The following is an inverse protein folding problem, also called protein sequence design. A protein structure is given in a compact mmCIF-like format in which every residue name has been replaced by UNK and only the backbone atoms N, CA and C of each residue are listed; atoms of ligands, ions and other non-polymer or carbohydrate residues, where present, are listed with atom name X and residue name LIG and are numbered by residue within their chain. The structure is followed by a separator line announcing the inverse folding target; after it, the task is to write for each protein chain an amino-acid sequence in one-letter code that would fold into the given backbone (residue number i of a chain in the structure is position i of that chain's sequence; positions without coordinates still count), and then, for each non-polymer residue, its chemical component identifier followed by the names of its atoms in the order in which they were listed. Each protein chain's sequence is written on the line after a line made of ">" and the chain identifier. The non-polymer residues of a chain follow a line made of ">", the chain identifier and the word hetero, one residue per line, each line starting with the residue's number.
data_IF_734538597521
#
_entry.id   IF_734538597521
#
_cell.length_a   1.000
_cell.length_b   1.000
_cell.length_c   1.000
_cell.angle_alpha   90.00
_cell.angle_beta   90.00
_cell.angle_gamma   90.00
#
_symmetry.space_group_name_H-M   'P 1'
#
loop_
_entity.id
_entity.type
_entity.pdbx_description
1 polymer ?
#
# COMPACT_ATOMS: atom_id res chain seq x y z
N UNK A 1 20.92 4.57 4.13
CA UNK A 1 19.02 4.06 4.33
C UNK A 1 18.62 2.94 5.47
N UNK A 2 18.21 3.14 6.76
CA UNK A 2 17.80 2.43 6.94
C UNK A 2 16.24 1.70 6.63
N UNK A 3 15.92 0.33 6.11
CA UNK A 3 14.84 -0.29 5.10
C UNK A 3 14.07 -0.37 6.57
N UNK A 4 12.91 0.28 6.37
CA UNK A 4 12.34 0.66 7.40
C UNK A 4 11.13 -1.06 7.07
N UNK A 5 11.07 -1.89 7.71
CA UNK A 5 10.27 -3.25 7.96
C UNK A 5 9.05 -3.39 8.38
N UNK A 6 7.96 -3.32 7.80
CA UNK A 6 6.53 -2.88 8.41
C UNK A 6 6.51 -4.67 8.57
N UNK A 7 5.08 -4.73 9.41
CA UNK A 7 4.93 -5.86 9.26
C UNK A 7 3.17 -5.94 9.29
N UNK A 8 2.46 -6.89 8.85
CA UNK A 8 1.16 -6.83 8.24
C UNK A 8 0.10 -6.33 8.88
N UNK A 9 0.15 -6.19 10.92
CA UNK A 9 -0.25 -5.84 11.64
C UNK A 9 0.15 -4.20 11.67
N UNK A 10 0.85 -4.20 11.12
CA UNK A 10 1.14 -2.29 11.00
C UNK A 10 0.37 -1.46 10.01
N UNK A 11 -0.21 -2.49 9.02
CA UNK A 11 -0.75 -1.87 7.71
C UNK A 11 -2.60 -2.08 7.99
N UNK A 12 -3.11 -1.62 7.91
CA UNK A 12 -4.89 -1.28 7.91
C UNK A 12 -5.47 -1.12 6.42
N UNK A 13 -6.39 -1.91 6.18
CA UNK A 13 -7.38 -1.33 4.79
C UNK A 13 -8.03 0.00 4.99
N UNK A 14 -7.66 0.68 3.94
CA UNK A 14 -7.66 1.72 3.89
C UNK A 14 -6.48 2.97 3.94
N UNK A 15 -4.96 2.44 4.11
CA UNK A 15 -3.90 2.76 4.04
C UNK A 15 -3.38 3.02 3.32
N UNK A 16 -2.55 3.92 2.87
CA UNK A 16 -1.92 3.82 1.60
C UNK A 16 -0.59 4.06 1.56
N UNK A 17 -0.09 3.02 0.69
CA UNK A 17 1.73 2.79 0.48
C UNK A 17 2.17 2.72 -0.48
N UNK A 18 3.16 3.14 -0.45
CA UNK A 18 4.53 3.34 -1.60
C UNK A 18 5.47 1.92 -1.07
N UNK A 19 5.57 1.52 -2.26
CA UNK A 19 6.18 -0.26 -2.71
C UNK A 19 7.51 -0.30 -3.94
N UNK A 20 8.89 -1.27 -3.77
CA UNK A 20 9.53 -0.99 -4.43
C UNK A 20 9.25 -2.53 -4.83
N UNK A 21 8.21 -2.90 -5.53
CA UNK A 21 8.09 -3.93 -6.75
C UNK A 21 8.72 -3.86 -8.21
N UNK A 22 9.28 -5.08 -8.89
CA UNK A 22 9.62 -4.98 -10.07
C UNK A 22 8.66 -4.81 -10.91
N UNK A 23 7.85 -4.03 -10.48
CA UNK A 23 6.35 -4.01 -11.62
C UNK A 23 6.47 -2.71 -12.41
N UNK A 24 6.21 -2.57 -13.76
CA UNK A 24 6.52 -0.99 -14.46
C UNK A 24 5.49 -0.03 -14.03
N UNK A 25 4.53 -0.75 -13.09
CA UNK A 25 3.86 0.67 -12.77
C UNK A 25 4.36 1.45 -12.11
N UNK A 26 4.46 2.73 -12.23
CA UNK A 26 4.52 3.94 -11.69
C UNK A 26 5.17 3.76 -9.86
N UNK A 27 6.53 3.25 -9.17
CA UNK A 27 6.98 2.99 -8.61
C UNK A 27 6.50 4.43 -7.59
N UNK A 28 6.48 5.47 -7.78
CA UNK A 28 6.07 6.82 -7.36
C UNK A 28 5.10 7.29 -6.30
N UNK A 29 4.24 6.35 -6.62
CA UNK A 29 2.33 6.84 -6.23
C UNK A 29 2.25 5.70 -5.01
N UNK A 30 1.34 6.37 -4.02
CA UNK A 30 1.03 5.83 -3.12
C UNK A 30 -0.40 5.09 -3.61
N UNK A 31 -0.55 3.96 -3.27
CA UNK A 31 -1.33 2.96 -3.65
C UNK A 31 -2.44 2.41 -1.94
N UNK A 32 -3.64 2.23 -2.40
CA UNK A 32 -4.65 2.18 -1.21
C UNK A 32 -5.00 1.00 -0.79
N UNK A 33 -4.42 0.43 0.22
CA UNK A 33 -4.82 -0.95 0.84
C UNK A 33 -5.84 -1.23 0.82
N UNK A 34 -6.89 -2.30 -0.30
CA UNK A 34 -8.23 -2.67 -0.14
C UNK A 34 -7.98 -3.88 0.53
N UNK A 35 -7.18 -4.33 0.51
CA UNK A 35 -7.53 -5.97 1.33
C UNK A 35 -6.09 -6.57 1.83
N UNK A 36 -6.55 -7.50 3.20
CA UNK A 36 -4.96 -8.27 3.50
C UNK A 36 -5.24 -9.41 3.00
N UNK A 37 -3.76 -10.42 2.82
CA UNK A 37 -4.40 -11.99 2.27
C UNK A 37 -3.35 -12.33 3.67
N UNK A 38 -3.34 -13.74 3.29
CA UNK A 38 -2.92 -14.91 4.17
C UNK A 38 -1.25 -14.61 3.47
N UNK A 39 -0.22 -14.82 4.53
CA UNK A 39 1.13 -15.22 3.75
C UNK A 39 2.09 -13.78 3.68
N UNK A 40 1.10 -12.89 4.44
CA UNK A 40 1.98 -11.35 4.28
C UNK A 40 1.70 -10.48 2.99
N UNK A 41 0.60 -10.85 2.24
CA UNK A 41 0.42 -9.93 1.20
C UNK A 41 -0.66 -8.84 0.91
N UNK A 42 -0.85 -8.19 0.42
CA UNK A 42 -1.94 -6.90 0.36
C UNK A 42 -2.50 -7.07 -1.19
N UNK A 43 -3.79 -6.45 -0.89
CA UNK A 43 -3.79 -6.28 -2.47
C UNK A 43 -4.00 -4.56 -2.13
N UNK A 44 -3.74 -3.67 -2.70
CA UNK A 44 -3.39 -2.60 -3.49
C UNK A 44 -4.71 -2.01 -4.47
N UNK A 45 -5.03 -1.04 -4.88
CA UNK A 45 -5.58 -0.30 -5.49
C UNK A 45 -5.40 1.06 -6.29
N UNK A 46 -4.77 1.18 -7.26
CA UNK A 46 -5.08 2.91 -7.45
C UNK A 46 -6.02 3.35 -8.54
N UNK A 47 -6.40 4.50 -8.70
CA UNK A 47 -7.23 4.59 -9.57
C UNK A 47 -6.90 6.11 -10.17
N UNK A 48 -6.87 5.94 -11.83
CA UNK A 48 -6.71 6.54 -12.57
C UNK A 48 -6.90 6.60 -13.97
N UNK A 49 -7.75 8.22 -14.21
CA UNK A 49 -8.33 8.70 -15.39
C UNK A 49 -10.14 7.54 -15.19
N UNK A 50 -10.31 7.06 -14.55
CA UNK A 50 -11.83 6.19 -14.15
C UNK A 50 -11.58 4.89 -14.08
N UNK A 51 -10.27 4.56 -14.37
CA UNK A 51 -10.01 2.74 -14.42
C UNK A 51 -8.91 2.55 -12.79
N UNK A 52 -10.07 1.22 -12.12
CA UNK A 52 -9.72 0.87 -10.89
C UNK A 52 -8.69 -0.12 -11.06
N UNK A 53 -7.01 0.10 -10.82
CA UNK A 53 -6.17 -1.13 -10.94
C UNK A 53 -5.75 -1.44 -9.85
N UNK A 54 -5.69 -3.40 -10.07
CA UNK A 54 -5.86 -3.82 -8.46
C UNK A 54 -3.91 -4.78 -8.67
N UNK A 55 -3.57 -4.64 -7.79
CA UNK A 55 -2.32 -5.63 -7.50
C UNK A 55 -2.06 -6.61 -6.39
N UNK A 56 -1.42 -7.21 -6.50
CA UNK A 56 -0.93 -7.98 -5.51
C UNK A 56 0.44 -7.57 -4.55
N UNK A 57 0.72 -7.31 -3.50
CA UNK A 57 2.59 -7.00 -3.20
C UNK A 57 2.64 -7.35 -2.23
N UNK A 58 3.61 -7.83 -1.51
CA UNK A 58 4.25 -8.65 -0.63
C UNK A 58 4.49 -7.53 0.46
N UNK A 59 4.24 -7.61 1.73
CA UNK A 59 4.34 -6.38 3.00
C UNK A 59 5.99 -6.07 2.82
N UNK A 60 7.23 -6.85 2.34
CA UNK A 60 8.45 -7.12 2.37
C UNK A 60 8.56 -5.95 1.67
N UNK A 61 8.03 -5.66 0.70
CA UNK A 61 8.11 -4.64 -0.25
C UNK A 61 7.84 -3.41 0.02
N UNK A 62 7.02 -3.10 0.76
CA UNK A 62 6.41 -1.80 1.55
C UNK A 62 7.53 -1.31 1.71
N UNK A 63 7.91 0.51 1.34
CA UNK A 63 8.90 1.65 1.28
C UNK A 63 8.17 2.60 2.84
N UNK A 64 6.97 2.57 2.62
CA UNK A 64 6.32 3.84 2.99
C UNK A 64 5.07 3.54 3.45
N UNK A 65 4.27 4.04 4.67
CA UNK A 65 2.92 4.05 5.42
C UNK A 65 2.41 5.37 4.92
N UNK A 66 1.23 5.44 4.68
CA UNK A 66 0.53 6.67 5.17
C UNK A 66 -0.88 6.37 5.60
N UNK A 67 -0.91 6.52 7.20
CA UNK A 67 -1.96 6.11 7.57
C UNK A 67 -2.84 7.04 7.44
N UNK A 68 -4.40 6.26 6.77
CA UNK A 68 -5.65 7.27 7.12
C UNK A 68 -6.38 7.48 8.01
N UNK A 69 -6.19 8.33 9.20
CA UNK A 69 -6.41 8.39 9.66
C UNK A 69 -7.94 8.86 9.82
N UNK A 70 -9.30 8.44 9.77
CA UNK A 70 -10.54 8.38 10.22
C UNK A 70 -10.39 9.68 11.39
N UNK A 71 -10.23 11.45 11.19
CA UNK A 71 -10.33 11.96 12.33
C UNK A 71 -9.53 13.05 12.21
N UNK A 72 -9.49 13.92 11.71
CA UNK A 72 -8.95 15.57 12.24
C UNK A 72 -10.01 16.31 11.23
N UNK A 73 -11.08 15.97 11.24
CA UNK A 73 -11.83 17.04 10.92
C UNK A 73 -12.40 18.36 11.92
N UNK A 74 -11.36 19.27 12.09
CA UNK A 74 -11.74 20.27 13.13
C UNK A 74 -12.88 21.11 12.65
#
# INVERSE_FOLDING_TARGET
>A
MKKVKFSINDINVGDEILFSDQHPVEHTLFWRVVNKMSRNRLIVEIREMGYAQKIIVSVKDVINLQRNTPGLVA
#
